data_IF_744884534531
#
_entry.id   IF_744884534531
#
_cell.length_a   1.000
_cell.length_b   1.000
_cell.length_c   1.000
_cell.angle_alpha   90.00
_cell.angle_beta   90.00
_cell.angle_gamma   90.00
#
_symmetry.space_group_name_H-M   'P 1'
#
loop_
_entity.id
_entity.type
_entity.pdbx_description
1 polymer ?
#
# COMPACT_ATOMS: atom_id res chain seq x y z
N UNK A 1 8.08 -25.20 -24.75
CA UNK A 1 7.48 -25.00 -23.85
C UNK A 1 7.24 -23.23 -23.36
N UNK A 2 6.19 -22.65 -23.53
CA UNK A 2 6.38 -21.09 -23.17
C UNK A 2 5.86 -20.71 -21.79
N UNK A 3 6.79 -20.19 -20.68
CA UNK A 3 6.59 -20.80 -19.46
C UNK A 3 5.06 -19.46 -19.25
N UNK A 4 4.72 -19.67 -18.62
CA UNK A 4 3.16 -18.99 -17.91
C UNK A 4 3.75 -17.89 -17.02
N UNK A 5 3.89 -16.92 -17.31
CA UNK A 5 3.91 -15.86 -16.12
C UNK A 5 3.26 -15.90 -14.81
N UNK A 6 3.87 -15.98 -13.75
CA UNK A 6 3.97 -16.31 -12.39
C UNK A 6 2.94 -15.11 -11.94
N UNK A 7 1.89 -15.07 -11.49
CA UNK A 7 0.48 -14.85 -10.72
C UNK A 7 1.31 -14.61 -9.10
N UNK A 8 1.58 -13.25 -8.65
CA UNK A 8 1.85 -13.17 -6.97
C UNK A 8 1.11 -12.84 -6.41
N UNK A 9 0.45 -14.28 -6.22
CA UNK A 9 -0.73 -14.67 -5.23
C UNK A 9 -0.69 -15.77 -4.65
N UNK A 10 -1.51 -15.98 -3.40
CA UNK A 10 -0.94 -17.03 -2.79
C UNK A 10 -1.93 -18.27 -3.79
N UNK A 11 -0.78 -19.09 -3.45
CA UNK A 11 -0.82 -21.01 -4.42
C UNK A 11 -1.44 -22.13 -3.71
N UNK A 12 -3.10 -22.06 -4.17
CA UNK A 12 -4.00 -22.39 -3.32
C UNK A 12 -3.38 -24.21 -2.85
N UNK A 13 -3.15 -25.10 -4.18
CA UNK A 13 -2.71 -26.33 -3.76
C UNK A 13 -1.14 -26.38 -3.07
N UNK A 14 -1.54 -26.60 -1.74
CA UNK A 14 -0.17 -27.12 -0.96
C UNK A 14 1.05 -27.89 -1.37
N UNK A 15 0.95 -28.78 -2.09
CA UNK A 15 1.98 -29.58 -2.88
C UNK A 15 2.92 -28.60 -3.92
N UNK A 16 2.01 -27.96 -4.87
CA UNK A 16 2.35 -27.05 -5.50
C UNK A 16 3.28 -25.89 -5.01
N UNK A 17 2.92 -25.12 -3.49
CA UNK A 17 3.06 -24.20 -3.30
C UNK A 17 4.66 -24.92 -2.41
N UNK A 18 4.42 -25.63 -1.92
CA UNK A 18 5.89 -26.32 -1.07
C UNK A 18 7.05 -26.05 -2.55
N UNK A 19 6.71 -27.00 -3.40
CA UNK A 19 7.42 -27.02 -4.71
C UNK A 19 8.18 -26.08 -5.05
N UNK A 20 7.23 -25.00 -4.95
CA UNK A 20 7.50 -23.61 -5.19
C UNK A 20 8.35 -22.98 -4.62
N UNK A 21 8.22 -23.18 -3.15
CA UNK A 21 8.55 -22.88 -2.37
C UNK A 21 10.20 -22.89 -2.43
N UNK A 22 10.78 -24.23 -1.95
CA UNK A 22 11.86 -24.59 -2.59
C UNK A 22 12.42 -24.29 -3.64
N UNK A 23 12.03 -24.00 -4.76
CA UNK A 23 12.60 -23.36 -6.19
C UNK A 23 13.22 -21.98 -5.61
N UNK A 24 11.78 -21.47 -5.05
CA UNK A 24 12.44 -19.82 -5.13
C UNK A 24 13.60 -19.84 -3.81
N UNK A 25 13.21 -20.10 -2.92
CA UNK A 25 14.30 -20.69 -1.81
C UNK A 25 15.55 -20.35 -2.62
N UNK A 26 16.22 -21.33 -3.10
CA UNK A 26 17.48 -21.52 -3.83
C UNK A 26 17.23 -20.73 -5.02
N UNK A 27 16.74 -20.21 -5.73
CA UNK A 27 17.13 -19.49 -6.65
C UNK A 27 17.28 -17.75 -6.34
N UNK A 28 16.79 -17.66 -5.04
CA UNK A 28 16.58 -16.43 -3.88
C UNK A 28 18.10 -16.11 -3.43
N UNK A 29 18.36 -17.48 -3.06
CA UNK A 29 19.75 -17.09 -1.87
C UNK A 29 20.91 -17.45 -2.96
N UNK A 30 20.79 -18.22 -4.62
CA UNK A 30 21.56 -17.78 -5.41
C UNK A 30 22.29 -16.26 -6.00
N UNK A 31 20.97 -15.57 -5.77
CA UNK A 31 21.15 -14.53 -6.53
C UNK A 31 21.39 -13.42 -5.47
N UNK A 32 21.09 -13.76 -3.99
CA UNK A 32 22.00 -13.02 -2.86
C UNK A 32 23.24 -13.13 -2.72
N UNK A 33 24.13 -14.48 -3.06
CA UNK A 33 25.57 -14.29 -3.11
C UNK A 33 25.86 -13.75 -4.49
N UNK A 34 25.47 -13.78 -5.29
CA UNK A 34 25.44 -13.34 -6.35
C UNK A 34 26.08 -11.38 -5.95
N UNK A 35 24.93 -11.10 -5.23
CA UNK A 35 24.54 -9.49 -5.44
C UNK A 35 25.43 -9.55 -4.66
N UNK A 36 26.44 -10.32 -3.61
CA UNK A 36 27.10 -9.83 -2.44
C UNK A 36 28.23 -9.96 -2.82
N UNK A 37 28.96 -11.21 -3.86
CA UNK A 37 29.68 -10.79 -4.66
C UNK A 37 30.07 -10.01 -5.46
N UNK A 38 28.93 -9.18 -6.76
CA UNK A 38 29.45 -8.41 -7.43
C UNK A 38 29.15 -7.25 -6.73
N UNK A 39 29.04 -6.82 -5.99
CA UNK A 39 28.48 -5.29 -5.23
C UNK A 39 29.26 -5.29 -4.51
N UNK A 40 29.97 -6.10 -3.36
CA UNK A 40 30.76 -6.67 -2.17
C UNK A 40 29.79 -5.99 -1.34
N UNK A 41 28.57 -6.46 -1.07
CA UNK A 41 27.91 -5.95 0.15
C UNK A 41 27.70 -6.69 0.90
N UNK A 42 27.44 -6.90 2.32
CA UNK A 42 27.28 -7.70 3.23
C UNK A 42 25.71 -7.77 3.63
N UNK A 43 25.17 -8.98 3.27
CA UNK A 43 23.94 -9.70 2.90
C UNK A 43 23.61 -11.24 3.81
N UNK A 44 22.18 -10.90 4.27
CA UNK A 44 22.09 -12.10 5.35
C UNK A 44 20.62 -12.75 4.41
N UNK A 45 19.94 -13.60 4.50
CA UNK A 45 18.50 -13.96 4.85
C UNK A 45 18.03 -15.34 5.56
N UNK A 46 16.95 -15.20 6.23
CA UNK A 46 16.28 -15.87 7.14
C UNK A 46 15.09 -16.49 6.44
N UNK A 47 14.43 -17.39 5.97
CA UNK A 47 13.36 -17.76 5.53
C UNK A 47 12.45 -18.86 6.09
N UNK A 48 11.29 -18.66 6.96
CA UNK A 48 10.45 -19.52 7.48
C UNK A 48 9.95 -20.05 6.29
N UNK A 49 9.13 -21.59 6.53
CA UNK A 49 8.31 -22.11 5.50
C UNK A 49 6.99 -22.81 6.83
N UNK A 50 6.13 -23.20 6.72
CA UNK A 50 4.95 -23.57 7.52
C UNK A 50 4.56 -24.77 7.45
N UNK A 51 5.71 -25.48 6.64
CA UNK A 51 5.85 -27.37 6.93
C UNK A 51 7.14 -27.33 7.27
N UNK A 52 8.13 -26.50 7.98
CA UNK A 52 9.55 -26.63 8.58
C UNK A 52 9.87 -26.11 9.75
N UNK A 53 10.10 -27.02 11.13
CA UNK A 53 9.77 -25.51 12.02
C UNK A 53 11.32 -25.25 12.03
N UNK A 54 12.46 -25.39 11.51
CA UNK A 54 13.45 -24.51 11.48
C UNK A 54 13.44 -23.41 10.43
N UNK A 55 14.08 -22.51 10.53
CA UNK A 55 14.05 -21.71 9.10
C UNK A 55 15.22 -21.51 8.32
N UNK A 56 15.33 -21.38 7.14
CA UNK A 56 16.77 -21.30 6.77
C UNK A 56 17.51 -19.82 6.83
N UNK A 57 18.63 -20.27 7.14
CA UNK A 57 19.57 -19.29 7.44
C UNK A 57 20.68 -19.22 6.44
N UNK A 58 21.69 -18.02 5.97
CA UNK A 58 21.96 -17.82 4.59
C UNK A 58 22.73 -16.53 5.51
N UNK A 59 24.22 -16.75 5.31
CA UNK A 59 24.86 -17.91 4.71
C UNK A 59 25.61 -19.05 5.68
N UNK A 60 25.86 -18.54 6.86
CA UNK A 60 25.41 -19.58 8.12
C UNK A 60 24.85 -19.08 9.92
N UNK A 61 24.53 -19.73 10.73
CA UNK A 61 24.00 -19.16 11.73
C UNK A 61 24.69 -18.11 12.05
N UNK A 62 25.85 -18.32 12.70
CA UNK A 62 27.02 -17.84 13.53
C UNK A 62 27.12 -16.20 12.46
N UNK A 63 27.86 -16.23 11.25
CA UNK A 63 27.65 -15.05 10.32
C UNK A 63 26.77 -14.72 10.16
N UNK A 64 25.33 -15.38 10.38
CA UNK A 64 23.83 -14.48 10.43
C UNK A 64 23.67 -13.61 11.36
N UNK A 65 23.85 -14.35 12.80
CA UNK A 65 24.13 -13.68 14.10
C UNK A 65 24.78 -12.37 14.29
N UNK A 66 26.57 -12.62 13.63
CA UNK A 66 26.97 -11.36 13.84
C UNK A 66 26.89 -10.24 12.68
N UNK A 67 26.21 -10.33 11.51
CA UNK A 67 25.77 -9.10 11.02
C UNK A 67 24.25 -8.69 11.30
N UNK A 68 23.61 -9.66 11.85
CA UNK A 68 22.42 -9.45 12.69
C UNK A 68 22.54 -8.12 14.04
N UNK A 69 24.07 -8.43 14.72
CA UNK A 69 24.35 -7.75 15.72
C UNK A 69 24.66 -6.21 15.03
N UNK A 70 25.75 -6.23 14.29
CA UNK A 70 26.24 -5.29 13.47
C UNK A 70 25.22 -4.42 13.28
N UNK A 71 23.78 -5.11 12.54
CA UNK A 71 23.02 -4.10 11.78
C UNK A 71 21.70 -3.16 13.10
N UNK A 72 21.18 -4.16 14.56
CA UNK A 72 21.18 -3.22 15.42
C UNK A 72 22.07 -2.75 15.93
N UNK A 73 23.38 -2.60 15.99
CA UNK A 73 24.00 -2.02 16.76
C UNK A 73 24.00 0.05 15.92
N UNK A 74 23.43 -0.01 14.39
CA UNK A 74 23.17 1.01 13.59
C UNK A 74 22.48 1.95 14.38
N UNK A 75 22.09 3.16 14.44
CA UNK A 75 20.74 4.00 14.49
C UNK A 75 19.63 3.75 13.97
N UNK A 76 18.55 3.81 14.65
CA UNK A 76 17.10 3.42 14.12
C UNK A 76 16.78 4.20 12.68
N UNK A 77 17.09 5.29 12.58
CA UNK A 77 17.30 6.07 11.09
C UNK A 77 17.64 5.39 10.00
N UNK A 78 18.82 5.01 10.19
CA UNK A 78 19.72 3.81 9.63
C UNK A 78 19.34 3.08 8.99
N UNK A 79 18.57 1.64 10.18
CA UNK A 79 17.90 0.61 9.88
C UNK A 79 16.73 0.50 9.42
N UNK A 80 16.14 1.85 9.76
CA UNK A 80 14.25 2.29 8.83
C UNK A 80 14.56 2.58 7.09
N UNK A 81 15.69 3.63 6.85
CA UNK A 81 15.78 3.95 5.96
C UNK A 81 15.20 3.45 4.62
N UNK A 82 15.49 2.00 4.40
CA UNK A 82 14.81 1.09 3.58
C UNK A 82 14.49 -0.13 3.82
N UNK A 83 14.10 -0.06 4.85
CA UNK A 83 12.88 -1.13 5.26
C UNK A 83 11.86 -1.00 3.99
N UNK A 84 11.79 -2.25 4.08
CA UNK A 84 10.58 -3.01 3.25
C UNK A 84 9.70 -3.88 3.73
N UNK A 85 8.33 -3.34 4.05
CA UNK A 85 7.52 -4.85 4.78
C UNK A 85 6.78 -5.14 3.93
N UNK A 86 6.01 -6.18 3.98
CA UNK A 86 5.12 -6.92 3.19
C UNK A 86 3.84 -5.62 3.08
N UNK A 87 3.40 -5.21 4.15
CA UNK A 87 2.30 -4.00 4.85
C UNK A 87 2.92 -3.13 3.62
N UNK A 88 4.43 -2.19 3.49
CA UNK A 88 4.03 -1.36 3.20
C UNK A 88 4.42 -1.98 1.54
N UNK A 89 4.95 -2.73 1.17
CA UNK A 89 4.72 -2.73 -0.17
C UNK A 89 3.65 -3.12 -0.74
N UNK A 90 2.38 -3.83 0.27
CA UNK A 90 0.48 -3.91 -0.29
C UNK A 90 0.14 -2.65 -0.20
N UNK A 91 0.29 -2.04 0.72
CA UNK A 91 -0.25 -0.51 0.61
C UNK A 91 0.91 0.74 -0.70
N UNK A 92 1.49 0.32 -0.85
CA UNK A 92 2.28 1.04 -2.68
C UNK A 92 1.88 0.52 -3.52
N UNK A 93 0.97 -0.93 -3.59
CA UNK A 93 0.24 -1.74 -4.83
C UNK A 93 -1.48 -1.24 -4.40
N UNK A 94 -1.36 -0.79 -3.66
CA UNK A 94 -3.04 -0.59 -3.26
C UNK A 94 -3.03 0.78 -3.51
N UNK A 95 -2.26 1.48 -3.26
CA UNK A 95 -1.95 3.21 -3.97
C UNK A 95 -2.02 3.17 -5.37
N UNK A 96 -1.24 2.55 -5.61
CA UNK A 96 -1.00 3.02 -7.52
C UNK A 96 -2.19 1.95 -8.27
N UNK A 97 -2.92 1.13 -7.93
CA UNK A 97 -4.26 1.10 -8.24
C UNK A 97 -5.04 2.28 -8.30
N UNK A 98 -5.11 2.58 -6.83
CA UNK A 98 -5.98 4.08 -6.51
C UNK A 98 -5.96 4.90 -7.85
N UNK A 99 -4.56 5.25 -7.85
CA UNK A 99 -4.75 6.23 -8.57
C UNK A 99 -4.36 5.73 -10.08
N UNK A 100 -4.46 4.94 -10.45
CA UNK A 100 -4.97 4.05 -11.67
C UNK A 100 -6.33 4.61 -12.29
N UNK A 101 -7.25 4.42 -11.13
CA UNK A 101 -8.26 4.21 -10.92
C UNK A 101 -9.04 5.56 -10.66
N UNK A 102 -8.66 6.42 -10.30
CA UNK A 102 -8.44 8.10 -10.26
C UNK A 102 -8.32 8.64 -11.74
N UNK A 103 -7.24 8.34 -11.95
CA UNK A 103 -6.87 8.62 -13.48
C UNK A 103 -7.97 8.00 -14.64
N UNK A 104 -8.32 7.02 -14.41
CA UNK A 104 -9.44 6.77 -15.11
C UNK A 104 -10.94 7.04 -15.00
N UNK A 105 -11.10 7.53 -14.54
CA UNK A 105 -12.47 8.34 -13.74
C UNK A 105 -12.65 9.65 -13.98
N UNK A 106 -11.04 10.41 -14.00
CA UNK A 106 -10.50 12.02 -14.21
C UNK A 106 -11.06 11.73 -15.72
N UNK A 107 -10.68 11.16 -16.46
CA UNK A 107 -10.12 10.64 -17.89
C UNK A 107 -12.32 10.65 -18.63
N UNK A 108 -13.09 9.83 -17.83
CA UNK A 108 -14.20 9.56 -18.04
C UNK A 108 -15.20 11.28 -17.79
N UNK A 109 -14.60 11.61 -16.84
CA UNK A 109 -15.32 13.10 -16.28
C UNK A 109 -14.84 13.94 -17.91
N UNK A 110 -13.79 14.07 -17.58
CA UNK A 110 -13.09 15.04 -18.95
C UNK A 110 -14.18 15.08 -20.08
N UNK A 111 -14.20 13.65 -20.78
CA UNK A 111 -14.92 13.42 -21.96
C UNK A 111 -16.42 13.57 -21.86
N UNK A 112 -17.27 13.18 -20.67
CA UNK A 112 -18.68 13.52 -20.12
C UNK A 112 -18.71 14.96 -20.47
N UNK A 113 -17.96 16.05 -19.98
CA UNK A 113 -17.89 17.17 -19.87
C UNK A 113 -17.51 18.03 -21.30
N UNK A 114 -16.36 17.38 -22.36
CA UNK A 114 -16.04 17.64 -23.53
C UNK A 114 -17.61 17.40 -24.51
N UNK A 115 -18.69 16.18 -24.50
CA UNK A 115 -19.40 15.74 -25.21
C UNK A 115 -20.69 17.02 -24.58
N UNK A 116 -20.64 17.17 -23.24
CA UNK A 116 -21.83 18.32 -22.82
C UNK A 116 -21.15 19.83 -23.43
N UNK A 117 -20.16 20.29 -23.44
CA UNK A 117 -19.97 21.42 -23.98
C UNK A 117 -19.72 21.09 -25.67
N UNK A 118 -20.13 20.25 -26.44
CA UNK A 118 -19.90 20.16 -27.69
C UNK A 118 -21.69 20.13 -28.06
N UNK A 119 -22.56 19.40 -27.18
CA UNK A 119 -23.77 19.83 -27.30
C UNK A 119 -24.31 21.09 -27.13
N UNK A 120 -23.46 21.60 -26.33
CA UNK A 120 -24.35 22.86 -25.67
C UNK A 120 -23.95 24.07 -27.04
N UNK A 121 -22.72 23.83 -27.89
CA UNK A 121 -22.35 24.49 -29.27
C UNK A 121 -22.90 23.87 -30.20
N UNK A 122 -23.77 22.95 -30.32
CA UNK A 122 -24.84 22.31 -31.47
C UNK A 122 -25.82 22.86 -31.07
N UNK A 123 -26.28 23.63 -30.73
CA UNK A 123 -27.46 24.59 -30.39
C UNK A 123 -28.41 24.19 -29.08
N UNK A 124 -28.22 23.36 -28.36
CA UNK A 124 -28.67 22.35 -27.08
C UNK A 124 -28.78 23.86 -26.20
N UNK A 125 -29.82 24.36 -25.25
CA UNK A 125 -29.90 25.05 -24.69
C UNK A 125 -29.75 24.85 -23.25
N UNK A 126 -29.57 25.99 -22.30
CA UNK A 126 -28.74 25.46 -21.30
C UNK A 126 -30.11 25.09 -20.44
N UNK A 127 -30.75 25.35 -20.36
CA UNK A 127 -32.67 25.17 -19.43
C UNK A 127 -32.52 23.86 -19.88
N UNK A 128 -32.30 22.88 -20.83
CA UNK A 128 -32.73 21.70 -21.18
C UNK A 128 -31.56 21.16 -20.44
N UNK A 129 -30.51 21.20 -20.01
CA UNK A 129 -29.43 20.66 -18.63
C UNK A 129 -30.39 19.57 -17.65
N UNK A 130 -30.05 18.25 -17.62
CA UNK A 130 -30.16 18.18 -16.35
C UNK A 130 -29.46 18.53 -14.88
N UNK A 131 -29.73 17.76 -13.66
CA UNK A 131 -29.53 18.72 -12.67
C UNK A 131 -27.78 18.00 -12.63
N UNK A 132 -27.75 16.77 -12.79
CA UNK A 132 -26.37 16.47 -12.75
C UNK A 132 -25.07 17.22 -13.99
N UNK A 133 -25.38 17.02 -15.15
CA UNK A 133 -24.89 17.89 -15.95
C UNK A 133 -24.24 19.51 -15.24
N UNK A 134 -25.81 19.88 -15.03
CA UNK A 134 -25.24 21.20 -14.77
C UNK A 134 -24.34 21.25 -13.51
N UNK A 135 -24.48 20.56 -12.57
CA UNK A 135 -22.98 20.20 -11.42
C UNK A 135 -21.47 19.74 -12.15
N UNK A 136 -21.41 18.96 -13.19
CA UNK A 136 -20.58 18.43 -13.79
C UNK A 136 -19.86 19.78 -14.30
N UNK A 137 -20.71 20.73 -15.06
CA UNK A 137 -20.10 22.18 -15.65
C UNK A 137 -19.79 22.68 -14.69
N UNK A 138 -20.61 23.29 -13.67
CA UNK A 138 -20.31 23.90 -12.68
C UNK A 138 -18.79 23.68 -11.81
N UNK A 139 -18.41 22.11 -11.78
CA UNK A 139 -17.42 21.39 -11.18
C UNK A 139 -16.26 22.03 -11.32
N UNK A 140 -16.45 21.64 -13.34
CA UNK A 140 -15.37 22.12 -14.12
C UNK A 140 -14.63 23.21 -14.88
N UNK A 141 -16.03 23.95 -14.45
CA UNK A 141 -15.57 25.63 -14.80
C UNK A 141 -15.18 26.12 -12.89
N UNK A 142 -15.43 25.72 -11.39
CA UNK A 142 -14.43 26.00 -10.83
C UNK A 142 -12.95 25.63 -10.93
N UNK A 143 -12.64 24.21 -11.26
CA UNK A 143 -11.52 23.82 -11.20
C UNK A 143 -10.23 24.44 -12.70
N UNK A 144 -11.46 24.85 -13.17
CA UNK A 144 -10.58 26.18 -14.70
C UNK A 144 -10.37 26.87 -13.84
N UNK A 145 -11.07 27.82 -13.72
CA UNK A 145 -10.69 28.75 -12.77
C UNK A 145 -9.52 28.65 -11.86
N UNK A 146 -9.50 27.90 -11.30
CA UNK A 146 -8.76 27.37 -9.85
C UNK A 146 -7.31 27.09 -10.50
N UNK A 147 -7.07 26.66 -11.82
CA UNK A 147 -6.17 26.28 -13.18
C UNK A 147 -5.34 27.73 -13.25
N UNK A 148 -6.45 28.63 -13.78
CA UNK A 148 -5.70 29.74 -14.19
C UNK A 148 -5.24 30.70 -13.56
N UNK A 149 -6.21 30.83 -12.18
CA UNK A 149 -5.40 31.44 -10.88
C UNK A 149 -4.19 30.91 -10.30
N UNK A 150 -4.31 29.91 -10.35
CA UNK A 150 -2.22 28.68 -9.88
C UNK A 150 -1.22 29.42 -11.37
N UNK A 151 -2.12 29.96 -12.31
CA UNK A 151 -0.76 30.20 -13.23
C UNK A 151 -0.60 31.64 -13.46
N UNK A 152 -1.61 32.34 -12.60
CA UNK A 152 -1.68 34.01 -12.49
C UNK A 152 -0.84 34.20 -10.87
N UNK A 153 0.25 33.25 -9.61
CA UNK A 153 0.55 33.31 -9.00
C UNK A 153 0.91 34.68 -8.53
N UNK A 154 1.05 35.86 -9.43
CA UNK A 154 1.49 36.98 -9.19
C UNK A 154 -0.10 37.93 -8.50
N UNK A 155 -1.00 37.67 -8.73
CA UNK A 155 -1.91 38.02 -8.30
C UNK A 155 -3.15 37.68 -6.99
N UNK A 156 -3.98 38.47 -6.34
CA UNK A 156 -4.60 38.03 -5.04
C UNK A 156 -6.39 37.68 -6.01
N UNK A 157 -6.71 36.71 -5.67
CA UNK A 157 -8.30 36.63 -6.17
C UNK A 157 -9.13 35.72 -4.98
N UNK A 158 -10.16 36.49 -4.63
CA UNK A 158 -11.48 36.26 -3.77
C UNK A 158 -11.53 34.76 -3.90
N UNK A 159 -11.84 34.13 -2.55
CA UNK A 159 -12.43 32.81 -2.41
C UNK A 159 -13.56 32.91 -3.16
N UNK A 160 -13.65 31.55 -3.93
CA UNK A 160 -15.04 30.87 -5.01
C UNK A 160 -16.11 30.48 -4.41
N UNK A 161 -17.19 31.26 -4.45
CA UNK A 161 -18.61 31.02 -4.01
C UNK A 161 -18.79 28.75 -4.25
N UNK A 162 -18.94 27.96 -2.71
CA UNK A 162 -19.29 26.74 -3.17
C UNK A 162 -20.26 26.45 -3.35
N UNK A 163 -20.50 25.17 -4.55
CA UNK A 163 -21.92 25.05 -5.21
C UNK A 163 -23.02 24.61 -4.05
N UNK A 164 -24.44 24.68 -4.49
CA UNK A 164 -25.32 24.39 -3.67
C UNK A 164 -25.15 22.90 -3.63
N UNK A 165 -25.00 22.50 -2.06
CA UNK A 165 -25.03 20.94 -1.99
C UNK A 165 -26.16 20.53 -1.95
N UNK A 166 -26.75 18.96 -2.38
CA UNK A 166 -27.75 18.27 -2.36
C UNK A 166 -28.38 18.05 -1.05
N UNK A 167 -29.84 18.24 -1.02
CA UNK A 167 -30.36 17.85 0.17
C UNK A 167 -30.13 16.42 0.34
N UNK A 168 -29.88 15.44 -0.62
CA UNK A 168 -29.86 14.27 -1.01
C UNK A 168 -27.86 13.97 0.32
N UNK A 169 -26.91 14.76 0.15
CA UNK A 169 -25.99 14.63 0.48
C UNK A 169 -25.89 14.53 1.94
N UNK A 170 -26.52 15.75 2.34
CA UNK A 170 -26.79 16.00 4.14
C UNK A 170 -27.31 14.77 4.61
N UNK A 171 -27.82 13.24 4.28
CA UNK A 171 -28.38 11.90 4.71
C UNK A 171 -27.31 11.46 4.81
N UNK A 172 -26.31 11.49 3.84
CA UNK A 172 -25.22 10.55 3.07
C UNK A 172 -23.98 10.74 4.94
N UNK A 173 -23.63 12.84 4.82
CA UNK A 173 -23.26 12.87 6.16
C UNK A 173 -23.56 12.58 7.56
N UNK A 174 -24.94 12.48 7.52
CA UNK A 174 -25.59 11.98 8.34
C UNK A 174 -25.25 10.61 9.02
N UNK A 175 -25.25 10.13 7.87
CA UNK A 175 -24.73 8.37 8.00
C UNK A 175 -23.31 8.04 8.38
N UNK A 176 -22.43 9.19 7.91
CA UNK A 176 -21.06 9.19 8.34
C UNK A 176 -20.53 9.42 9.87
N UNK A 177 -21.47 10.78 9.87
CA UNK A 177 -21.14 11.25 11.25
C UNK A 177 -22.23 10.20 12.52
N UNK A 178 -23.02 9.57 12.06
CA UNK A 178 -23.59 8.99 13.28
C UNK A 178 -22.48 7.31 13.43
N UNK A 179 -21.78 7.18 12.11
CA UNK A 179 -20.97 6.13 12.47
C UNK A 179 -19.84 6.49 12.81
N UNK A 180 -19.52 7.73 12.47
CA UNK A 180 -17.97 7.80 13.36
C UNK A 180 -18.66 8.47 14.78
N UNK A 181 -19.65 8.96 15.51
CA UNK A 181 -20.08 8.72 17.09
C UNK A 181 -20.46 7.60 17.58
N UNK A 182 -20.70 7.16 16.98
CA UNK A 182 -20.65 5.68 17.51
C UNK A 182 -19.57 4.65 17.94
N UNK A 183 -18.31 5.44 17.49
CA UNK A 183 -17.02 4.99 17.67
C UNK A 183 -16.55 5.40 18.78
N UNK A 184 -17.13 6.69 19.48
CA UNK A 184 -16.09 7.25 20.61
C UNK A 184 -16.48 6.02 21.84
N UNK A 185 -16.05 5.35 22.60
CA UNK A 185 -16.09 4.62 23.86
C UNK A 185 -16.48 3.02 23.33
N UNK A 186 -15.65 1.80 23.04
CA UNK A 186 -15.45 1.08 24.02
C UNK A 186 -14.13 0.12 23.72
N UNK A 187 -13.29 0.09 24.21
CA UNK A 187 -12.19 -0.93 24.42
C UNK A 187 -12.29 -2.09 24.02
N UNK A 188 -12.01 -2.42 22.70
CA UNK A 188 -11.19 -4.39 23.15
C UNK A 188 -9.89 -4.18 22.56
N UNK A 189 -9.11 -3.94 24.16
CA UNK A 189 -8.05 -4.99 24.04
C UNK A 189 -8.82 -6.12 23.87
N UNK A 190 -8.73 -7.15 23.06
CA UNK A 190 -8.07 -8.58 22.64
C UNK A 190 -8.48 -8.94 21.89
N UNK A 191 -6.77 -8.59 20.47
CA UNK A 191 -6.90 -8.94 19.68
C UNK A 191 -5.13 -9.17 19.37
N UNK A 192 -4.40 -8.21 20.08
CA UNK A 192 -2.91 -7.49 19.75
C UNK A 192 -2.14 -8.76 20.71
N UNK A 193 -2.79 -9.12 21.61
CA UNK A 193 -1.83 -10.34 22.61
C UNK A 193 -1.57 -11.56 21.98
N UNK A 194 -2.04 -12.39 20.72
CA UNK A 194 -1.24 -13.47 20.16
C UNK A 194 -0.45 -14.22 19.10
N UNK A 195 -0.15 -12.07 17.97
CA UNK A 195 0.82 -12.07 17.59
C UNK A 195 2.14 -11.67 18.10
N UNK A 196 1.77 -10.55 19.11
CA UNK A 196 3.12 -9.89 20.02
C UNK A 196 3.49 -11.41 20.91
N UNK A 197 2.45 -11.97 21.59
CA UNK A 197 3.24 -12.99 22.67
C UNK A 197 3.65 -14.10 21.31
N UNK A 198 2.77 -14.65 20.36
CA UNK A 198 4.16 -15.23 19.21
C UNK A 198 5.31 -14.93 19.15
N UNK A 199 6.06 -13.56 18.89
CA UNK A 199 7.06 -12.92 18.68
C UNK A 199 8.04 -13.11 19.97
N UNK A 200 7.50 -12.76 20.68
CA UNK A 200 8.10 -12.56 22.20
C UNK A 200 8.63 -14.05 22.57
N UNK A 201 7.24 -15.11 22.42
CA UNK A 201 7.36 -16.33 22.51
C UNK A 201 8.91 -16.96 21.34
N UNK A 202 8.90 -16.23 20.61
CA UNK A 202 9.96 -17.29 19.83
C UNK A 202 11.21 -16.39 19.74
N UNK A 203 11.37 -14.83 20.40
CA UNK A 203 12.21 -14.59 20.93
C UNK A 203 12.69 -15.38 22.41
N UNK A 204 12.08 -15.51 22.70
CA UNK A 204 12.19 -16.19 24.38
C UNK A 204 13.05 -17.62 23.92
N UNK A 205 12.34 -18.18 23.02
CA UNK A 205 13.14 -19.94 22.72
C UNK A 205 14.25 -19.61 22.46
N UNK A 206 14.49 -18.68 21.75
CA UNK A 206 16.30 -18.26 21.31
C UNK A 206 16.79 -18.14 22.23
N UNK A 207 16.45 -17.50 23.42
CA UNK A 207 17.13 -17.18 25.04
C UNK A 207 17.68 -18.52 25.19
N UNK A 208 16.52 -19.01 25.56
CA UNK A 208 16.16 -20.75 26.74
C UNK A 208 17.34 -21.90 25.98
N UNK A 209 17.63 -21.73 24.18
CA UNK A 209 18.48 -22.93 24.04
C UNK A 209 20.12 -22.10 24.00
N UNK A 210 19.99 -21.04 24.55
CA UNK A 210 21.47 -20.41 24.56
C UNK A 210 21.73 -21.25 26.16
N UNK A 211 20.72 -21.29 26.76
CA UNK A 211 21.24 -22.23 28.91
C UNK A 211 21.50 -23.53 28.57
N UNK A 212 20.84 -24.12 27.40
CA UNK A 212 21.24 -25.41 27.34
C UNK A 212 22.26 -26.29 27.01
N UNK A 213 23.04 -25.08 26.70
CA UNK A 213 24.27 -25.62 25.81
C UNK A 213 25.50 -25.86 26.44
N UNK A 214 25.71 -24.86 27.54
CA UNK A 214 26.21 -24.63 28.67
C UNK A 214 26.68 -24.98 30.04
N UNK A 215 26.27 -26.64 29.82
CA UNK A 215 26.33 -27.38 30.97
C UNK A 215 27.18 -28.58 30.38
#
# INVERSE_FOLDING_TARGET
>A
MTRKKVKLAWVENAKSRATSLQKMRVGLLKKVKELTILCDVRALAIIFSPNKVEPMVWPSIEATHGLLGDFFALPKLVQKKKESSVESYLKEKTQKIHEQLMKSNKKKEDYVIDELLMQLQNNRRIVDLNLSEIYALLSFSRDTIILCRKKLDFMQFTPLRDPPVFPFEIQVEKFKTITNDISVGQDNERAGETDEATRRINVDIFKEQQHYNEQ
#
